data_IF_854603180248
#
_entry.id   IF_854603180248
#
_cell.length_a   1.000
_cell.length_b   1.000
_cell.length_c   1.000
_cell.angle_alpha   90.00
_cell.angle_beta   90.00
_cell.angle_gamma   90.00
#
_symmetry.space_group_name_H-M   'P 1'
#
loop_
_entity.id
_entity.type
_entity.pdbx_description
1 polymer ?
#
# COMPACT_ATOMS: atom_id res chain seq x y z
N UNK A 1 14.45 14.47 3.26
CA UNK A 1 13.90 13.26 3.65
C UNK A 1 14.14 12.57 2.20
N UNK A 2 15.44 12.00 1.72
CA UNK A 2 15.32 11.07 0.32
C UNK A 2 14.50 9.51 0.44
N UNK A 3 13.84 8.83 -0.58
CA UNK A 3 13.44 7.68 -0.43
C UNK A 3 14.17 6.99 -1.51
N UNK A 4 14.62 6.13 -1.27
CA UNK A 4 15.44 4.92 -2.10
C UNK A 4 14.58 3.78 -2.11
N UNK A 5 14.59 3.24 -3.52
CA UNK A 5 13.81 2.24 -3.86
C UNK A 5 14.67 0.47 -3.45
N UNK A 6 13.54 0.23 -2.72
CA UNK A 6 14.74 -1.15 -2.33
C UNK A 6 14.79 -1.51 -3.63
N UNK A 7 15.98 -2.43 -3.45
CA UNK A 7 16.66 -3.18 -4.58
C UNK A 7 15.96 -4.52 -4.13
N UNK A 8 15.00 -4.90 -4.68
CA UNK A 8 14.01 -5.88 -4.88
C UNK A 8 14.09 -6.85 -6.19
N UNK A 9 14.72 -8.10 -6.06
CA UNK A 9 14.40 -8.90 -7.60
C UNK A 9 15.19 -8.38 -8.47
N UNK A 10 16.43 -7.99 -8.44
CA UNK A 10 17.06 -7.95 -10.12
C UNK A 10 17.47 -9.47 -10.36
N UNK A 11 17.39 -10.63 -9.60
CA UNK A 11 17.40 -11.97 -9.46
C UNK A 11 16.60 -12.59 -11.27
N UNK A 12 15.23 -12.02 -11.29
CA UNK A 12 14.81 -12.84 -12.70
C UNK A 12 15.67 -12.08 -13.74
N UNK A 13 15.46 -10.55 -14.12
CA UNK A 13 16.44 -9.78 -15.22
C UNK A 13 17.84 -9.99 -15.62
N UNK A 14 18.54 -10.66 -14.43
CA UNK A 14 19.84 -11.09 -14.15
C UNK A 14 19.83 -12.54 -14.79
N UNK A 15 18.98 -13.52 -14.42
CA UNK A 15 18.87 -14.68 -14.79
C UNK A 15 18.30 -14.74 -15.97
N UNK A 16 17.52 -13.69 -16.64
CA UNK A 16 17.38 -13.89 -18.07
C UNK A 16 18.44 -13.31 -18.90
N UNK A 17 19.06 -12.66 -18.71
CA UNK A 17 20.26 -12.01 -19.43
C UNK A 17 21.41 -13.49 -19.55
N UNK A 18 21.34 -14.27 -18.17
CA UNK A 18 22.54 -14.95 -17.95
C UNK A 18 22.40 -16.02 -18.66
N UNK A 19 20.86 -16.91 -18.87
CA UNK A 19 20.26 -17.71 -19.89
C UNK A 19 20.36 -17.59 -21.08
N UNK A 20 20.35 -16.03 -21.85
CA UNK A 20 20.17 -16.10 -23.13
C UNK A 20 21.81 -15.85 -23.61
N UNK A 21 23.06 -15.55 -22.49
CA UNK A 21 24.05 -15.51 -22.78
C UNK A 21 24.33 -16.85 -22.93
N UNK A 22 24.33 -18.12 -22.07
CA UNK A 22 24.35 -19.26 -22.11
C UNK A 22 23.69 -19.87 -23.56
N UNK A 23 22.81 -19.21 -23.79
CA UNK A 23 21.96 -20.05 -24.70
C UNK A 23 22.65 -19.90 -26.14
N UNK A 24 23.45 -18.66 -26.10
CA UNK A 24 24.19 -18.39 -27.20
C UNK A 24 25.52 -18.70 -27.61
N UNK A 25 26.33 -19.63 -26.52
CA UNK A 25 27.74 -19.98 -26.13
C UNK A 25 28.03 -21.32 -26.21
N UNK A 26 26.21 -22.00 -26.13
CA UNK A 26 26.07 -23.33 -25.77
C UNK A 26 25.90 -24.22 -27.56
N UNK A 27 25.59 -23.23 -28.18
CA UNK A 27 24.45 -23.69 -29.16
C UNK A 27 25.69 -23.69 -31.20
N UNK A 28 26.64 -25.19 -31.16
CA UNK A 28 27.61 -24.82 -32.06
C UNK A 28 26.52 -25.18 -33.18
N UNK A 29 24.79 -25.09 -33.48
CA UNK A 29 24.19 -24.96 -34.28
C UNK A 29 23.28 -23.48 -35.09
N UNK A 30 23.59 -22.55 -35.75
CA UNK A 30 23.34 -21.16 -35.72
C UNK A 30 21.68 -21.58 -36.54
N UNK A 31 20.87 -21.62 -35.94
CA UNK A 31 19.45 -21.53 -35.89
C UNK A 31 18.79 -19.96 -35.99
N UNK A 32 18.51 -19.38 -36.34
CA UNK A 32 18.30 -18.29 -36.59
C UNK A 32 17.10 -17.86 -35.48
N UNK A 33 16.37 -18.86 -35.59
CA UNK A 33 15.22 -18.66 -34.62
C UNK A 33 15.87 -18.57 -33.00
N UNK A 34 16.90 -19.16 -32.91
CA UNK A 34 17.61 -19.74 -31.43
C UNK A 34 18.25 -18.14 -30.79
N UNK A 35 18.76 -17.54 -32.25
CA UNK A 35 19.62 -16.32 -32.23
C UNK A 35 18.71 -15.02 -31.71
N UNK A 36 17.56 -15.24 -31.98
CA UNK A 36 16.35 -14.19 -31.76
C UNK A 36 15.66 -14.53 -30.68
N UNK A 37 15.38 -15.37 -30.20
CA UNK A 37 14.80 -16.10 -29.09
C UNK A 37 15.86 -15.46 -28.24
N UNK A 38 17.63 -15.60 -27.90
CA UNK A 38 18.60 -15.14 -27.36
C UNK A 38 18.49 -13.53 -27.09
N UNK A 39 18.48 -12.92 -28.26
CA UNK A 39 18.32 -11.83 -28.50
C UNK A 39 17.24 -10.96 -27.59
N UNK A 40 16.19 -11.66 -27.99
CA UNK A 40 15.06 -11.13 -27.73
C UNK A 40 15.26 -10.99 -26.04
N UNK A 41 15.17 -12.41 -25.46
CA UNK A 41 15.58 -12.31 -23.83
C UNK A 41 17.18 -11.75 -23.12
N UNK A 42 17.51 -11.07 -24.12
CA UNK A 42 19.01 -10.14 -23.66
C UNK A 42 18.06 -8.56 -23.63
N UNK A 43 17.27 -8.32 -24.84
CA UNK A 43 17.28 -6.69 -24.81
C UNK A 43 16.06 -6.74 -23.84
N UNK A 44 14.84 -7.62 -23.34
CA UNK A 44 14.12 -7.58 -22.71
C UNK A 44 14.59 -7.32 -20.80
N UNK A 45 15.58 -7.80 -20.78
CA UNK A 45 16.19 -8.43 -19.63
C UNK A 45 16.89 -7.19 -19.45
N UNK A 46 18.05 -6.46 -20.21
CA UNK A 46 18.30 -5.14 -20.12
C UNK A 46 16.95 -4.15 -20.09
N UNK A 47 16.24 -3.77 -20.87
CA UNK A 47 15.05 -2.88 -20.82
C UNK A 47 14.59 -2.75 -19.38
N UNK A 48 14.26 -4.09 -18.67
CA UNK A 48 13.54 -4.16 -17.41
C UNK A 48 14.83 -4.08 -16.70
N UNK A 49 16.45 -4.16 -16.59
CA UNK A 49 16.87 -4.11 -15.76
C UNK A 49 17.47 -2.28 -16.00
N UNK A 50 17.66 -2.08 -17.01
CA UNK A 50 17.86 -0.61 -17.23
C UNK A 50 16.30 0.60 -16.71
N UNK A 51 15.17 0.02 -16.86
CA UNK A 51 14.15 0.31 -15.98
C UNK A 51 14.07 0.64 -14.47
N UNK A 52 15.07 -0.44 -14.16
CA UNK A 52 15.17 -1.00 -12.55
C UNK A 52 16.33 0.23 -12.44
N UNK A 53 17.07 0.42 -12.92
CA UNK A 53 17.90 1.40 -12.85
C UNK A 53 17.68 2.65 -12.68
N UNK A 54 17.00 3.11 -13.55
CA UNK A 54 16.72 4.73 -13.47
C UNK A 54 16.57 5.17 -12.45
N UNK A 55 17.13 6.41 -12.20
CA UNK A 55 17.54 6.92 -10.62
C UNK A 55 16.01 7.39 -10.38
N UNK A 56 15.08 6.70 -9.84
CA UNK A 56 13.82 7.46 -8.52
C UNK A 56 14.60 8.07 -7.99
N UNK A 57 14.04 9.24 -8.04
CA UNK A 57 14.25 10.25 -6.30
C UNK A 57 12.74 11.02 -6.37
N UNK A 58 12.88 10.81 -5.51
CA UNK A 58 11.48 11.43 -4.17
C UNK A 58 11.81 11.83 -3.28
N UNK A 59 12.03 13.07 -3.27
CA UNK A 59 12.76 13.95 -2.01
C UNK A 59 11.67 14.95 -1.26
N UNK A 60 12.04 14.88 -0.12
CA UNK A 60 10.82 15.60 0.49
C UNK A 60 11.55 16.86 1.57
N UNK A 61 11.53 17.64 1.28
CA UNK A 61 12.45 18.53 1.93
C UNK A 61 11.29 19.82 2.21
N UNK A 62 12.07 21.11 2.61
CA UNK A 62 10.73 22.61 3.16
C UNK A 62 10.30 23.14 2.48
N UNK A 63 10.84 22.85 1.39
CA UNK A 63 10.46 23.87 -0.54
C UNK A 63 9.41 22.98 -0.93
N UNK A 64 9.19 21.81 -0.94
CA UNK A 64 7.97 20.76 -1.93
C UNK A 64 8.86 19.65 -1.28
N UNK A 65 7.98 19.22 -2.73
CA UNK A 65 8.05 17.48 -3.18
C UNK A 65 8.76 17.29 -4.48
N UNK A 66 10.22 16.87 -4.72
CA UNK A 66 10.77 16.75 -5.80
C UNK A 66 10.46 15.27 -6.10
N UNK A 67 9.89 15.27 -7.34
CA UNK A 67 9.12 13.97 -7.67
C UNK A 67 9.98 13.67 -9.11
N UNK A 68 10.61 12.51 -9.39
CA UNK A 68 11.29 11.84 -10.44
C UNK A 68 10.47 10.78 -11.34
N UNK A 69 9.30 10.47 -12.04
CA UNK A 69 8.57 9.57 -12.83
C UNK A 69 8.25 9.76 -14.15
N UNK A 70 7.96 8.43 -15.00
CA UNK A 70 7.09 8.60 -16.05
C UNK A 70 6.22 9.23 -16.32
N UNK A 71 5.96 11.04 -16.66
CA UNK A 71 4.99 11.90 -16.52
C UNK A 71 4.72 12.49 -15.82
N UNK A 72 6.13 12.36 -14.68
CA UNK A 72 6.16 13.90 -13.51
C UNK A 72 7.33 13.48 -12.99
N UNK A 73 7.95 14.84 -13.67
CA UNK A 73 9.44 15.05 -13.45
C UNK A 73 9.48 17.02 -12.85
N UNK A 74 9.08 17.13 -12.06
CA UNK A 74 9.39 18.16 -11.86
C UNK A 74 9.16 18.45 -10.01
N UNK A 75 9.63 19.52 -9.38
CA UNK A 75 9.48 19.64 -8.09
C UNK A 75 8.27 20.15 -7.72
N UNK A 76 7.45 19.73 -6.95
CA UNK A 76 6.21 20.59 -6.47
C UNK A 76 6.04 21.30 -5.42
N UNK A 77 5.66 22.52 -5.07
CA UNK A 77 6.06 23.42 -4.07
C UNK A 77 4.72 22.78 -3.11
N UNK A 78 5.03 23.33 -2.24
CA UNK A 78 4.05 22.81 -0.57
C UNK A 78 2.93 24.43 -0.84
N UNK A 79 2.80 24.86 -1.28
CA UNK A 79 1.76 25.72 -1.69
C UNK A 79 1.02 25.65 -3.00
N UNK A 80 2.24 24.38 -3.83
CA UNK A 80 1.10 24.21 -4.94
C UNK A 80 -0.14 22.87 -4.78
N UNK A 81 0.00 22.13 -3.24
CA UNK A 81 -0.81 21.06 -2.72
C UNK A 81 -1.61 21.63 -1.63
N UNK A 82 -2.96 21.45 -2.02
CA UNK A 82 -3.78 21.67 -1.11
C UNK A 82 -3.58 20.66 0.09
N UNK A 83 -3.74 19.40 -0.50
CA UNK A 83 -2.95 18.00 0.49
C UNK A 83 -2.22 16.96 -0.40
N UNK A 84 -1.69 16.02 0.72
CA UNK A 84 -0.74 15.17 0.87
C UNK A 84 -1.36 14.06 1.13
N UNK A 85 -1.61 13.19 0.93
CA UNK A 85 -2.49 11.70 1.24
C UNK A 85 -1.97 10.37 1.57
N UNK A 86 -1.38 9.85 2.18
CA UNK A 86 -0.84 8.63 2.25
C UNK A 86 -2.07 7.66 2.88
N UNK A 87 -2.18 6.69 1.57
CA UNK A 87 -3.65 6.22 1.25
C UNK A 87 -3.16 4.64 1.36
N UNK A 88 -3.77 3.45 2.09
CA UNK A 88 -3.24 2.20 1.03
C UNK A 88 -4.91 1.52 1.12
N UNK A 89 -5.21 1.43 -0.45
CA UNK A 89 -6.55 0.89 -0.83
C UNK A 89 -6.94 -0.11 -0.02
N UNK A 90 -8.16 -0.76 0.20
CA UNK A 90 -8.93 -1.96 0.54
C UNK A 90 -8.46 -3.04 -0.32
N UNK A 91 -7.90 -3.75 -0.31
CA UNK A 91 -7.56 -5.16 -1.02
C UNK A 91 -8.65 -5.71 -1.63
N UNK A 92 -8.05 -6.07 -3.16
CA UNK A 92 -9.53 -6.14 -4.27
C UNK A 92 -8.65 -7.72 -4.21
N UNK A 93 -10.16 -8.36 -4.51
CA UNK A 93 -9.91 -10.23 -4.56
C UNK A 93 -9.33 -10.50 -3.42
N UNK A 94 -9.20 -10.55 -2.27
CA UNK A 94 -8.20 -10.74 -1.31
C UNK A 94 -6.40 -10.72 -1.42
N UNK A 95 -6.05 -10.04 -2.63
CA UNK A 95 -4.88 -9.48 -2.60
C UNK A 95 -4.14 -8.21 -2.16
N UNK A 96 -3.24 -8.30 -1.29
CA UNK A 96 -3.43 -7.04 -0.47
C UNK A 96 -3.13 -5.41 -1.58
N UNK A 97 -3.57 -4.64 -1.13
CA UNK A 97 -2.96 -3.53 -1.93
C UNK A 97 -1.90 -2.56 -1.46
N UNK A 98 -1.20 -2.01 -2.08
CA UNK A 98 0.13 -1.59 -1.99
C UNK A 98 -0.46 -0.18 -1.53
N UNK A 99 0.46 0.36 -0.71
CA UNK A 99 0.59 1.82 0.29
C UNK A 99 0.60 3.09 -1.29
N UNK A 100 0.24 3.79 -1.14
CA UNK A 100 0.45 4.74 -2.19
C UNK A 100 -0.03 6.31 -1.55
N UNK A 101 0.89 7.18 -2.40
CA UNK A 101 1.24 8.58 -2.24
C UNK A 101 0.11 9.67 -2.81
N UNK A 102 -0.67 9.86 -3.04
CA UNK A 102 -0.97 11.18 -3.57
C UNK A 102 -1.35 12.40 -3.20
N UNK A 103 -1.03 13.15 -4.52
CA UNK A 103 -1.05 14.52 -4.36
C UNK A 103 -2.36 15.15 -4.86
N UNK A 104 -3.37 15.87 -3.82
CA UNK A 104 -4.13 16.88 -4.75
C UNK A 104 -3.18 18.30 -4.44
N UNK A 105 -4.02 18.47 -5.75
CA UNK A 105 -3.37 20.53 -5.98
C UNK A 105 -4.36 21.11 -5.74
N UNK A 106 -3.52 21.93 -5.08
CA UNK A 106 -4.29 23.55 -4.96
C UNK A 106 -5.31 24.31 -6.08
N UNK A 107 -5.92 25.40 -5.77
CA UNK A 107 -7.19 25.70 -6.62
C UNK A 107 -6.34 26.24 -7.90
N UNK A 108 -6.19 25.96 -9.19
CA UNK A 108 -5.88 26.91 -10.56
C UNK A 108 -4.52 26.16 -10.77
N UNK A 109 -3.67 25.03 -9.82
CA UNK A 109 -2.84 24.30 -10.26
C UNK A 109 -2.75 22.88 -10.90
N UNK A 110 -1.97 23.02 -12.03
CA UNK A 110 -2.35 22.13 -12.63
C UNK A 110 -0.55 20.92 -12.35
N UNK A 111 -0.55 20.11 -11.47
CA UNK A 111 0.37 19.28 -11.21
C UNK A 111 0.79 17.97 -12.11
N UNK A 112 -0.28 17.72 -12.90
CA UNK A 112 0.10 16.63 -13.73
C UNK A 112 -1.19 15.86 -14.04
N UNK A 113 -1.55 14.45 -14.76
CA UNK A 113 -2.54 13.94 -15.22
C UNK A 113 -3.41 13.65 -13.51
N UNK A 114 -4.85 13.96 -13.49
CA UNK A 114 -5.47 13.70 -12.44
C UNK A 114 -6.07 12.26 -12.47
N UNK A 115 -5.23 11.34 -12.14
CA UNK A 115 -5.65 9.62 -12.46
C UNK A 115 -5.74 8.62 -10.97
N UNK A 116 -5.97 9.80 -10.04
CA UNK A 116 -6.57 8.97 -8.64
C UNK A 116 -7.60 10.39 -8.13
N UNK A 117 -7.96 9.92 -6.77
CA UNK A 117 -8.90 10.60 -6.14
C UNK A 117 -8.77 10.46 -5.10
N UNK A 118 -8.96 11.63 -4.17
CA UNK A 118 -8.90 11.66 -2.48
C UNK A 118 -9.41 10.77 -1.46
N UNK A 119 -9.13 9.89 -0.91
CA UNK A 119 -10.22 8.71 -0.44
C UNK A 119 -11.34 8.94 0.78
N UNK A 120 -11.05 10.57 0.99
CA UNK A 120 -12.29 10.28 2.13
C UNK A 120 -12.86 11.78 1.49
N UNK A 121 -12.53 12.57 0.74
CA UNK A 121 -13.58 13.74 -0.12
C UNK A 121 -13.27 13.84 -1.76
N UNK A 122 -13.32 12.86 -2.26
CA UNK A 122 -13.10 12.19 -3.35
C UNK A 122 -12.43 13.29 -4.21
N UNK A 123 -11.96 14.37 -3.94
CA UNK A 123 -11.13 15.30 -4.84
C UNK A 123 -10.25 15.14 -5.82
N UNK A 124 -9.75 15.43 -7.14
CA UNK A 124 -9.30 15.10 -7.90
C UNK A 124 -7.93 15.28 -7.21
N UNK A 125 -6.93 13.72 -7.49
CA UNK A 125 -5.75 13.99 -7.10
C UNK A 125 -4.80 13.13 -7.96
N UNK A 126 -3.37 13.67 -7.76
CA UNK A 126 -2.38 12.78 -8.93
C UNK A 126 -1.59 11.58 -7.63
N UNK A 127 -1.91 10.08 -8.55
CA UNK A 127 -1.14 9.45 -7.69
C UNK A 127 0.41 9.77 -8.05
N UNK A 128 1.22 10.36 -6.96
CA UNK A 128 2.71 10.59 -6.71
C UNK A 128 3.84 8.94 -6.83
N UNK A 129 2.83 7.97 -6.04
CA UNK A 129 3.81 7.03 -5.92
C UNK A 129 3.41 5.66 -5.43
N UNK A 130 3.54 4.78 -5.65
CA UNK A 130 3.39 3.24 -5.23
C UNK A 130 4.48 3.00 -4.89
N UNK A 131 4.10 3.08 -3.32
CA UNK A 131 5.58 2.05 -1.99
C UNK A 131 5.36 0.48 -2.08
N UNK A 132 4.64 -0.24 -3.19
CA UNK A 132 4.94 -1.47 -3.34
C UNK A 132 6.66 -1.52 -3.22
N UNK A 133 7.53 -0.83 -3.83
CA UNK A 133 9.23 -0.93 -4.08
C UNK A 133 9.75 0.16 -3.17
N UNK A 134 9.31 0.19 -2.35
CA UNK A 134 9.95 1.36 -1.53
C UNK A 134 10.85 0.77 -0.38
N UNK A 135 12.26 1.60 -0.17
CA UNK A 135 12.71 0.77 1.00
C UNK A 135 12.28 1.56 2.42
N UNK A 136 12.15 2.50 2.20
CA UNK A 136 11.51 3.03 3.91
C UNK A 136 10.18 2.42 3.95
N UNK A 137 10.14 2.49 5.32
CA UNK A 137 8.44 1.97 5.95
C UNK A 137 7.74 3.19 5.68
N UNK A 138 6.23 2.41 5.39
CA UNK A 138 5.33 3.51 5.18
C UNK A 138 4.69 4.47 6.33
N UNK A 139 5.78 3.87 7.24
CA UNK A 139 5.39 4.88 8.70
C UNK A 139 6.81 6.09 8.70
N UNK A 140 8.11 5.44 8.33
CA UNK A 140 8.62 6.53 8.51
C UNK A 140 8.59 7.50 7.34
N UNK A 141 8.20 7.10 6.01
CA UNK A 141 7.64 8.16 5.31
C UNK A 141 6.36 9.12 5.61
N UNK A 142 5.40 8.28 6.42
CA UNK A 142 4.67 9.39 6.93
C UNK A 142 4.86 10.53 8.15
N UNK A 143 5.77 9.86 9.22
CA UNK A 143 6.93 11.15 9.41
C UNK A 143 7.67 12.39 8.82
N UNK A 144 8.14 11.98 7.87
CA UNK A 144 8.96 12.55 7.24
C UNK A 144 8.04 13.90 6.59
N UNK A 145 6.57 13.22 5.84
CA UNK A 145 5.93 14.24 5.18
C UNK A 145 5.42 14.87 6.79
N UNK A 146 4.27 14.61 7.45
CA UNK A 146 4.30 14.81 8.82
C UNK A 146 5.08 16.11 9.43
N UNK A 147 6.79 15.83 9.10
CA UNK A 147 7.24 17.47 9.55
C UNK A 147 7.84 18.15 8.81
N UNK A 148 7.39 17.91 7.36
CA UNK A 148 7.90 18.91 6.21
C UNK A 148 6.51 19.61 5.84
N UNK A 149 5.62 18.81 5.33
CA UNK A 149 4.14 18.77 4.66
C UNK A 149 3.07 19.43 5.88
N UNK A 150 3.35 19.29 6.96
CA UNK A 150 2.77 19.66 8.28
C UNK A 150 1.02 19.88 8.30
N UNK A 151 0.02 20.40 8.10
CA UNK A 151 -1.01 20.90 8.18
C UNK A 151 -1.62 20.10 6.84
N UNK A 152 -0.71 20.04 5.57
CA UNK A 152 -1.18 19.82 4.30
C UNK A 152 -0.98 18.11 4.33
N UNK A 153 -0.06 17.28 5.33
CA UNK A 153 -0.33 16.05 5.12
C UNK A 153 -1.47 15.36 5.83
N UNK A 154 -1.88 13.91 5.38
CA UNK A 154 -3.08 13.54 6.17
C UNK A 154 -2.42 12.13 6.27
N UNK A 155 -2.78 11.63 6.97
CA UNK A 155 -2.18 9.72 6.72
C UNK A 155 -3.63 9.05 6.92
N UNK A 156 -4.55 9.00 6.12
CA UNK A 156 -5.72 7.90 5.49
C UNK A 156 -5.62 7.13 6.73
N UNK A 157 -4.62 5.98 6.29
CA UNK A 157 -4.55 5.07 7.38
C UNK A 157 -4.48 4.99 8.74
N UNK A 158 -4.23 6.17 8.87
CA UNK A 158 -3.86 6.24 10.61
C UNK A 158 -5.47 6.89 10.75
N UNK A 159 -6.11 7.44 9.90
CA UNK A 159 -7.90 8.18 10.33
C UNK A 159 -8.50 6.70 10.35
N UNK A 160 -8.39 5.76 8.92
CA UNK A 160 -9.34 4.68 9.38
C UNK A 160 -9.08 4.16 10.58
N UNK A 161 -7.38 3.53 10.97
CA UNK A 161 -7.82 2.80 12.60
C UNK A 161 -8.48 3.78 13.76
N UNK A 162 -8.05 5.03 13.15
CA UNK A 162 -9.11 6.11 14.40
C UNK A 162 -10.11 5.73 14.45
N UNK A 163 -10.75 5.72 13.32
CA UNK A 163 -12.17 5.73 13.08
C UNK A 163 -12.82 4.16 13.70
N UNK A 164 -11.68 3.04 13.68
CA UNK A 164 -11.81 1.92 14.20
C UNK A 164 -12.22 1.89 15.97
N UNK A 165 -11.07 3.31 16.30
CA UNK A 165 -11.23 3.11 17.71
C UNK A 165 -12.54 3.35 18.84
N UNK A 166 -13.66 3.97 18.26
CA UNK A 166 -14.82 3.96 18.71
C UNK A 166 -16.43 3.13 17.78
N UNK A 167 -16.24 2.12 17.94
CA UNK A 167 -17.46 1.88 16.75
C UNK A 167 -18.82 2.09 17.14
N UNK A 168 -19.44 2.65 16.84
CA UNK A 168 -21.26 3.19 17.68
C UNK A 168 -21.83 2.40 17.37
N UNK A 169 -22.34 0.69 17.74
CA UNK A 169 -23.70 -0.12 16.91
C UNK A 169 -24.62 0.15 17.83
N UNK A 170 -25.52 0.04 17.04
CA UNK A 170 -26.97 0.31 17.32
C UNK A 170 -27.46 -1.17 18.17
N UNK A 171 -27.73 -1.01 19.47
CA UNK A 171 -28.50 -2.12 19.69
C UNK A 171 -29.68 -2.21 19.90
N UNK A 172 -29.85 -3.68 19.03
CA UNK A 172 -31.12 -4.10 18.69
C UNK A 172 -32.35 -4.98 19.89
N UNK A 173 -33.45 -5.69 19.67
CA UNK A 173 -33.51 -6.24 20.29
C UNK A 173 -33.76 -8.27 19.76
N UNK A 174 -32.64 -8.14 18.82
CA UNK A 174 -31.85 -9.01 18.51
C UNK A 174 -30.88 -8.86 17.60
N UNK A 175 -29.40 -9.37 18.34
CA UNK A 175 -28.04 -9.16 17.66
C UNK A 175 -27.09 -9.45 18.27
N UNK A 176 -25.99 -9.44 17.51
CA UNK A 176 -24.87 -10.20 18.11
C UNK A 176 -24.67 -9.86 19.58
N UNK A 177 -23.79 -11.08 20.15
CA UNK A 177 -23.24 -10.78 21.84
C UNK A 177 -22.60 -9.50 21.96
N UNK A 178 -22.92 -8.59 22.65
CA UNK A 178 -21.65 -7.29 23.05
C UNK A 178 -20.78 -7.55 23.45
N UNK A 179 -20.35 -8.96 24.55
CA UNK A 179 -18.88 -8.68 24.89
C UNK A 179 -18.20 -9.46 23.92
N UNK A 180 -18.77 -10.49 22.90
CA UNK A 180 -17.75 -11.41 22.14
C UNK A 180 -17.49 -10.26 20.89
N UNK A 181 -18.56 -8.73 20.19
CA UNK A 181 -18.11 -8.27 19.58
C UNK A 181 -16.65 -7.57 19.73
N UNK A 182 -17.27 -6.86 21.12
CA UNK A 182 -16.40 -5.73 21.69
C UNK A 182 -14.92 -6.08 21.75
N UNK A 183 -14.73 -7.79 22.51
CA UNK A 183 -13.37 -8.25 22.63
C UNK A 183 -12.66 -8.77 20.88
N UNK A 184 -13.60 -8.99 20.08
CA UNK A 184 -13.11 -9.30 18.14
C UNK A 184 -12.80 -7.61 17.77
N UNK A 185 -13.80 -6.49 18.27
CA UNK A 185 -13.27 -5.23 17.76
C UNK A 185 -11.49 -4.49 18.57
N UNK A 186 -11.74 -4.73 20.00
CA UNK A 186 -10.93 -5.07 20.83
C UNK A 186 -9.04 -4.92 20.35
N UNK A 187 -9.35 -6.42 20.22
CA UNK A 187 -8.45 -7.52 20.15
C UNK A 187 -7.37 -7.06 18.60
N UNK A 188 -8.75 -6.61 17.66
CA UNK A 188 -8.53 -6.08 16.32
C UNK A 188 -7.56 -4.79 16.41
N UNK A 189 -8.10 -3.65 17.23
CA UNK A 189 -7.94 -2.67 17.14
C UNK A 189 -6.54 -2.46 17.79
N UNK A 190 -6.18 -3.57 19.43
CA UNK A 190 -4.98 -3.77 19.41
C UNK A 190 -3.21 -4.00 18.50
N UNK A 191 -3.90 -4.93 17.74
CA UNK A 191 -3.18 -5.46 16.94
C UNK A 191 -2.72 -4.31 15.94
N UNK A 192 -3.96 -3.57 14.95
CA UNK A 192 -3.59 -2.68 14.70
C UNK A 192 -2.55 -1.19 14.90
N UNK A 193 -3.09 -0.90 16.09
CA UNK A 193 -2.30 -0.11 16.96
C UNK A 193 -0.61 -0.68 17.27
N UNK A 194 -0.32 -1.48 17.30
CA UNK A 194 0.65 -2.61 18.01
C UNK A 194 1.87 -2.28 16.39
N UNK A 195 1.41 -2.02 15.38
CA UNK A 195 1.97 -2.54 14.51
C UNK A 195 2.87 -3.66 14.28
N UNK A 196 2.20 -4.64 14.91
CA UNK A 196 3.16 -6.29 14.17
C UNK A 196 2.70 -6.84 14.07
N UNK A 197 3.30 -7.23 12.72
CA UNK A 197 2.45 -8.45 11.60
C UNK A 197 1.94 -9.80 12.55
N UNK A 198 2.44 -10.37 12.82
CA UNK A 198 2.14 -11.44 13.60
C UNK A 198 0.84 -11.20 14.81
N UNK A 199 0.69 -10.26 15.29
CA UNK A 199 -0.37 -9.72 15.78
C UNK A 199 -1.44 -9.43 14.65
N UNK A 200 -1.30 -8.90 14.12
CA UNK A 200 -2.40 -8.54 12.99
C UNK A 200 -2.78 -9.92 12.21
N UNK A 201 -2.05 -10.38 12.27
CA UNK A 201 -2.70 -12.24 11.20
C UNK A 201 -2.76 -12.87 12.23
N UNK A 202 -2.70 -12.57 13.75
CA UNK A 202 -3.41 -13.56 14.83
C UNK A 202 -5.08 -12.90 14.92
N UNK A 203 -5.15 -11.99 14.91
CA UNK A 203 -6.12 -10.60 15.04
C UNK A 203 -7.40 -11.29 13.98
N UNK A 204 -6.90 -11.52 12.75
CA UNK A 204 -7.36 -11.62 11.30
C UNK A 204 -8.00 -12.73 11.60
N UNK A 205 -7.09 -13.75 11.74
CA UNK A 205 -7.47 -15.07 11.93
C UNK A 205 -8.42 -15.47 12.88
N UNK A 206 -8.50 -14.45 14.06
CA UNK A 206 -9.33 -14.78 15.14
C UNK A 206 -11.27 -14.18 14.39
N UNK A 207 -10.76 -13.33 14.14
CA UNK A 207 -11.90 -12.19 13.52
C UNK A 207 -12.84 -13.49 12.77
N UNK A 208 -11.67 -14.31 11.52
CA UNK A 208 -12.37 -15.51 10.88
C UNK A 208 -12.72 -16.30 11.13
N UNK A 209 -12.02 -16.97 11.89
CA UNK A 209 -12.61 -17.96 12.81
C UNK A 209 -14.45 -17.75 13.40
N UNK A 210 -14.41 -16.58 13.78
CA UNK A 210 -15.47 -16.29 14.47
C UNK A 210 -16.35 -16.59 14.12
N UNK A 211 -16.66 -15.52 12.71
CA UNK A 211 -17.36 -15.53 11.43
C UNK A 211 -17.74 -17.03 10.75
N UNK A 212 -16.53 -17.64 10.71
CA UNK A 212 -16.95 -18.92 10.12
C UNK A 212 -18.02 -20.07 11.35
N UNK A 213 -17.50 -20.08 12.40
CA UNK A 213 -18.56 -20.53 13.79
C UNK A 213 -19.76 -19.57 13.76
N UNK A 214 -19.96 -18.85 13.28
CA UNK A 214 -21.65 -18.05 13.70
C UNK A 214 -21.07 -17.11 15.08
N UNK A 215 -21.23 -16.02 14.77
CA UNK A 215 -21.52 -14.94 15.96
C UNK A 215 -22.57 -15.06 16.81
N UNK A 216 -22.35 -15.71 18.19
CA UNK A 216 -23.57 -15.99 18.98
C UNK A 216 -24.49 -14.67 19.09
N UNK A 217 -25.94 -14.85 18.40
CA UNK A 217 -26.85 -14.00 19.07
C UNK A 217 -28.00 -14.02 20.40
N UNK A 218 -28.03 -12.82 20.64
CA UNK A 218 -28.56 -12.64 22.05
C UNK A 218 -29.68 -11.73 21.94
N UNK A 219 -30.85 -11.50 23.16
CA UNK A 219 -32.15 -11.00 22.93
C UNK A 219 -32.00 -9.89 23.14
N UNK A 220 -30.67 -9.25 23.26
CA UNK A 220 -30.41 -7.64 22.98
C UNK A 220 -29.00 -7.58 23.04
N UNK A 221 -28.48 -7.12 21.51
CA UNK A 221 -27.11 -7.15 20.95
C UNK A 221 -27.07 -6.43 19.60
N UNK A 222 -25.53 -6.04 19.48
CA UNK A 222 -25.71 -5.00 18.04
C UNK A 222 -26.26 -5.64 16.96
N UNK A 223 -26.05 -4.75 16.35
CA UNK A 223 -27.06 -4.81 14.97
C UNK A 223 -25.92 -5.62 13.72
N UNK A 224 -26.73 -7.11 13.59
CA UNK A 224 -25.85 -8.49 12.93
C UNK A 224 -25.02 -7.61 11.50
N UNK A 225 -25.93 -6.52 11.11
CA UNK A 225 -25.26 -6.01 9.70
C UNK A 225 -24.28 -4.77 9.50
N UNK A 226 -24.57 -4.09 11.02
CA UNK A 226 -23.64 -3.01 11.23
C UNK A 226 -21.90 -3.82 11.35
N UNK A 227 -22.17 -4.32 12.57
CA UNK A 227 -21.10 -5.38 13.09
C UNK A 227 -20.57 -6.13 12.28
N UNK A 228 -21.48 -6.73 11.12
CA UNK A 228 -20.40 -7.82 10.10
C UNK A 228 -20.20 -6.47 9.05
N UNK A 229 -20.46 -5.60 9.18
CA UNK A 229 -19.81 -4.41 8.33
C UNK A 229 -18.40 -3.55 8.70
N UNK A 230 -18.46 -3.78 10.21
CA UNK A 230 -17.10 -3.57 10.90
C UNK A 230 -16.09 -4.39 10.83
N UNK A 231 -16.57 -5.55 10.81
CA UNK A 231 -15.59 -6.60 10.95
C UNK A 231 -14.72 -7.00 9.85
N UNK A 232 -15.92 -7.26 8.68
CA UNK A 232 -14.79 -6.72 7.15
C UNK A 232 -14.29 -5.89 6.95
N UNK A 233 -14.33 -5.04 7.38
CA UNK A 233 -12.95 -3.67 7.15
C UNK A 233 -12.22 -3.78 8.19
N UNK A 234 -12.63 -3.88 9.38
CA UNK A 234 -11.32 -4.35 10.69
C UNK A 234 -10.52 -5.61 9.65
N UNK A 235 -10.90 -6.32 9.28
CA UNK A 235 -10.48 -7.43 8.69
C UNK A 235 -9.72 -7.23 7.84
N UNK A 236 -9.85 -6.35 6.64
CA UNK A 236 -9.10 -6.02 5.51
C UNK A 236 -8.62 -5.42 5.97
N UNK A 237 -8.61 -4.09 7.46
CA UNK A 237 -7.23 -3.42 7.94
C UNK A 237 -6.13 -4.08 8.37
N UNK A 238 -6.71 -5.37 8.72
CA UNK A 238 -5.43 -6.18 9.59
C UNK A 238 -4.63 -6.55 8.43
N UNK A 239 -5.04 -6.95 7.03
CA UNK A 239 -4.73 -7.64 6.09
C UNK A 239 -3.44 -6.47 5.62
N UNK A 240 -3.50 -5.46 5.60
CA UNK A 240 -2.63 -4.56 5.43
C UNK A 240 -1.10 -4.92 6.16
N UNK A 241 -0.29 -5.32 5.47
CA UNK A 241 0.91 -5.53 5.69
C UNK A 241 2.26 -4.43 6.14
N UNK A 242 2.10 -4.32 7.03
CA UNK A 242 3.54 -3.38 7.14
C UNK A 242 4.98 -4.63 6.12
N UNK A 243 5.00 -4.21 5.34
CA UNK A 243 6.07 -5.38 4.74
C UNK A 243 7.41 -4.82 5.20
N UNK A 244 8.06 -5.59 6.23
CA UNK A 244 9.25 -5.95 7.18
C UNK A 244 10.05 -6.92 7.11
N UNK A 245 10.36 -7.77 6.85
CA UNK A 245 11.59 -8.37 6.50
C UNK A 245 11.87 -9.71 7.80
N UNK A 246 11.63 -11.08 6.69
CA UNK A 246 12.66 -12.07 7.90
C UNK A 246 13.73 -12.05 7.27
N UNK A 247 15.24 -12.22 8.14
CA UNK A 247 16.37 -12.12 7.57
C UNK A 247 16.62 -13.73 7.73
N UNK A 248 16.72 -14.15 6.30
CA UNK A 248 17.97 -15.54 6.48
C UNK A 248 18.97 -15.55 5.59
#
# INVERSE_FOLDING_TARGET
MELHRRPGRLLLPAICILAGIVLLTLGDGGGLLRTLVALGGIALGVVVLVGALRPFRFVVDADGLTVRRPGLRRTIRWPELAAVVLDQPAPRSGVPAAPRLLAVPATGTGIGPLDARHPLDERPAVELLDLAGIRESPAEIAAGLARYAGERFLDARALRRAAFADPDFAVGLRGYRVDMVDALIRGGQEALASGDPTRRRAARTEIDRARRAGLPVDLRGYSTLQVDEALDALGAALADEPAEREPS
#
